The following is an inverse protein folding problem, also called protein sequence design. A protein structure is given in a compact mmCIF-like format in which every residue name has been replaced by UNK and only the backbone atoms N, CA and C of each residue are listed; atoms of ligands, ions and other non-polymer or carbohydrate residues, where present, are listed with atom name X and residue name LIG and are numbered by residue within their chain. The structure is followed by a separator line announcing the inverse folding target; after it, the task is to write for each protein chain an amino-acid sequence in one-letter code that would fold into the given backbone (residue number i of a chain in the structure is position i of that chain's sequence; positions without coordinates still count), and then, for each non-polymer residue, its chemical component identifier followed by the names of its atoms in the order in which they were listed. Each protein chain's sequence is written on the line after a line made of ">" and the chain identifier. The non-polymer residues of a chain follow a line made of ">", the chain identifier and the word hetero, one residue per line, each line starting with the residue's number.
data_IF_240418432027
#
_entry.id   IF_240418432027
#
_cell.length_a   1.000
_cell.length_b   1.000
_cell.length_c   1.000
_cell.angle_alpha   90.00
_cell.angle_beta   90.00
_cell.angle_gamma   90.00
#
_symmetry.space_group_name_H-M   'P 1'
#
loop_
_entity.id
_entity.type
_entity.pdbx_description
1 polymer ?
#
# COMPACT_ATOMS: atom_id res chain seq x y z
N UNK A 1 2.42 0.04 -13.76
CA UNK A 1 2.39 1.38 -13.56
C UNK A 1 2.55 1.57 -11.78
N UNK A 2 3.49 2.44 -11.34
CA UNK A 2 4.09 2.57 -10.29
C UNK A 2 2.82 4.02 -9.76
N UNK A 3 2.80 3.58 -7.98
CA UNK A 3 1.77 4.98 -7.68
C UNK A 3 2.32 6.10 -7.44
N UNK A 4 3.45 6.21 -7.09
CA UNK A 4 4.46 7.16 -6.45
C UNK A 4 5.86 6.79 -6.58
N UNK A 5 6.76 7.14 -7.89
CA UNK A 5 8.08 6.91 -7.97
C UNK A 5 9.12 6.55 -6.73
N UNK A 6 8.81 8.36 -6.28
CA UNK A 6 9.15 8.44 -4.99
C UNK A 6 9.02 7.45 -3.59
N UNK A 7 7.99 7.21 -3.77
CA UNK A 7 7.26 6.26 -2.18
C UNK A 7 7.83 4.93 -2.60
N UNK A 8 7.78 3.87 -4.06
CA UNK A 8 8.44 3.40 -4.34
C UNK A 8 10.23 2.92 -4.06
N UNK A 9 10.86 3.62 -3.92
CA UNK A 9 12.47 4.11 -3.90
C UNK A 9 12.49 4.22 -2.62
N UNK A 10 11.57 4.20 -1.49
CA UNK A 10 12.19 4.14 0.29
C UNK A 10 12.38 3.01 0.73
N UNK A 11 13.07 2.70 1.51
CA UNK A 11 13.49 1.07 2.07
C UNK A 11 12.44 0.69 2.36
N UNK A 12 12.24 -0.80 2.17
CA UNK A 12 11.02 -1.46 2.61
C UNK A 12 11.36 -2.60 3.16
N UNK A 13 10.09 -2.57 3.93
CA UNK A 13 10.07 -3.77 4.88
C UNK A 13 9.85 -5.27 4.48
N UNK A 14 9.53 -6.42 4.80
CA UNK A 14 8.76 -7.13 3.71
C UNK A 14 8.22 -7.83 5.30
N UNK A 15 6.57 -7.66 5.35
CA UNK A 15 5.78 -7.93 7.01
C UNK A 15 4.77 -9.37 6.53
N UNK A 16 5.34 -10.47 6.53
CA UNK A 16 4.39 -11.72 6.35
C UNK A 16 3.73 -12.14 7.63
N UNK A 17 2.72 -11.51 7.06
CA UNK A 17 1.63 -11.81 8.08
C UNK A 17 0.22 -12.86 7.90
N UNK A 18 -0.11 -13.54 9.20
CA UNK A 18 -1.08 -14.71 8.86
C UNK A 18 -0.39 -15.88 9.38
N UNK A 19 1.11 -16.04 10.02
CA UNK A 19 1.66 -17.38 10.23
C UNK A 19 1.23 -18.32 11.19
N UNK A 20 0.00 -17.81 12.21
CA UNK A 20 -0.71 -18.83 12.71
C UNK A 20 -1.34 -19.75 11.91
N UNK A 21 -1.46 -19.82 10.63
CA UNK A 21 -1.60 -20.77 9.49
C UNK A 21 -0.87 -21.38 8.86
N UNK A 22 0.46 -21.78 9.60
CA UNK A 22 1.86 -22.23 8.65
C UNK A 22 2.00 -23.12 10.20
N UNK A 23 2.34 -24.34 9.97
CA UNK A 23 3.75 -24.91 11.03
C UNK A 23 4.64 -24.46 11.38
N UNK A 24 5.37 -24.06 12.41
CA UNK A 24 6.63 -23.48 13.42
C UNK A 24 7.61 -23.61 12.61
N UNK A 25 8.18 -24.82 12.16
CA UNK A 25 9.47 -25.34 11.09
C UNK A 25 9.15 -24.68 9.83
N UNK A 26 7.74 -24.63 9.41
CA UNK A 26 7.68 -23.97 8.13
C UNK A 26 8.01 -22.67 7.90
N UNK A 27 7.38 -21.68 9.11
CA UNK A 27 7.75 -20.34 9.04
C UNK A 27 9.30 -19.92 9.18
N UNK A 28 10.20 -20.55 9.59
CA UNK A 28 11.06 -20.34 10.01
C UNK A 28 12.22 -20.36 7.99
N UNK A 29 11.34 -21.14 7.32
CA UNK A 29 12.13 -21.60 6.12
C UNK A 29 11.75 -20.89 5.09
N UNK A 30 10.26 -20.15 5.37
CA UNK A 30 9.60 -19.25 4.77
C UNK A 30 10.44 -17.94 4.76
N UNK A 31 10.91 -17.70 6.02
CA UNK A 31 11.37 -16.14 6.17
C UNK A 31 12.74 -16.05 5.87
N UNK A 32 13.17 -17.29 5.96
CA UNK A 32 14.76 -17.41 5.18
C UNK A 32 15.17 -17.00 3.97
N UNK A 33 13.72 -18.67 3.27
CA UNK A 33 13.77 -18.22 1.95
C UNK A 33 13.35 -16.85 1.03
N UNK A 34 12.43 -15.86 1.76
CA UNK A 34 12.27 -14.53 0.81
C UNK A 34 13.14 -13.46 1.75
N UNK A 35 14.38 -13.72 2.72
CA UNK A 35 15.29 -13.21 2.67
C UNK A 35 16.37 -13.12 1.83
N UNK A 36 16.45 -14.45 0.99
CA UNK A 36 17.46 -14.81 0.26
C UNK A 36 17.01 -14.33 -1.08
N UNK A 37 15.74 -14.33 -1.47
CA UNK A 37 15.02 -13.56 -2.74
C UNK A 37 14.83 -12.41 -2.78
N UNK A 38 14.95 -11.46 -1.52
CA UNK A 38 14.66 -10.22 -1.50
C UNK A 38 15.19 -9.46 -0.75
N UNK A 39 16.96 -9.75 -0.72
CA UNK A 39 17.72 -8.89 -0.27
C UNK A 39 17.73 -7.65 0.04
N UNK A 40 17.34 -7.27 -0.69
CA UNK A 40 16.96 -5.25 -1.30
C UNK A 40 16.29 -5.00 -0.16
N UNK A 41 15.30 -6.11 1.12
CA UNK A 41 14.49 -5.22 1.77
C UNK A 41 15.23 -4.90 3.23
N UNK A 42 14.70 -3.69 3.92
CA UNK A 42 15.48 -3.54 5.19
C UNK A 42 14.91 -4.52 6.48
N UNK A 43 14.20 -5.89 6.13
CA UNK A 43 13.88 -6.72 6.63
C UNK A 43 12.42 -7.60 6.79
N UNK A 44 12.79 -8.86 6.45
CA UNK A 44 11.99 -10.16 6.57
C UNK A 44 10.96 -10.02 7.82
N UNK A 45 10.08 -10.49 7.91
CA UNK A 45 9.52 -10.43 9.70
C UNK A 45 8.10 -11.02 9.43
N UNK A 46 8.27 -12.35 10.46
CA UNK A 46 6.92 -13.19 10.10
C UNK A 46 6.07 -12.80 11.72
N UNK A 47 4.70 -12.38 11.14
CA UNK A 47 3.93 -11.93 12.52
C UNK A 47 2.32 -12.42 11.98
N UNK A 48 1.79 -12.62 13.48
CA UNK A 48 0.26 -12.94 13.10
C UNK A 48 -0.30 -11.91 13.98
N UNK A 49 -0.64 -10.92 12.84
CA UNK A 49 -1.89 -9.77 13.73
C UNK A 49 -2.79 -10.36 14.65
N UNK A 50 -3.16 -11.13 14.71
CA UNK A 50 -4.64 -11.83 15.54
C UNK A 50 -3.99 -12.54 16.71
N UNK A 51 -2.58 -12.93 16.75
CA UNK A 51 -2.13 -13.44 18.03
C UNK A 51 -1.33 -12.52 18.88
N UNK A 52 -0.81 -11.41 17.77
CA UNK A 52 0.40 -10.84 18.22
C UNK A 52 1.73 -11.41 18.14
N UNK A 53 1.98 -12.83 17.88
CA UNK A 53 2.88 -13.24 17.85
C UNK A 53 4.15 -12.27 16.79
N UNK A 54 5.43 -12.16 16.89
CA UNK A 54 6.33 -11.74 16.14
C UNK A 54 5.86 -10.23 16.08
N UNK A 55 4.78 -9.04 16.79
CA UNK A 55 4.38 -7.85 17.07
C UNK A 55 5.81 -7.14 17.39
N UNK A 56 6.21 -7.27 18.65
CA UNK A 56 6.94 -7.09 19.61
C UNK A 56 8.48 -6.77 19.18
N UNK A 57 9.05 -8.17 18.06
CA UNK A 57 10.49 -7.92 17.36
C UNK A 57 9.93 -6.41 16.49
N UNK A 58 8.99 -7.01 15.35
CA UNK A 58 8.56 -6.00 14.28
C UNK A 58 8.22 -4.49 14.87
N UNK A 59 7.87 -4.24 16.11
CA UNK A 59 8.01 -2.68 16.65
C UNK A 59 9.24 -2.36 17.06
N UNK A 60 10.12 -3.17 17.81
CA UNK A 60 11.48 -2.75 18.08
C UNK A 60 12.09 -2.59 17.28
N UNK A 61 12.58 -3.12 16.27
CA UNK A 61 13.22 -3.31 14.77
C UNK A 61 12.85 -1.66 14.33
N UNK A 62 11.32 -1.71 13.79
CA UNK A 62 10.98 -0.33 13.51
C UNK A 62 11.42 0.87 14.15
N UNK A 63 11.41 0.71 15.46
CA UNK A 63 12.31 1.79 16.00
C UNK A 63 13.45 2.26 16.48
N UNK A 64 14.24 0.85 16.14
CA UNK A 64 15.40 1.45 15.97
C UNK A 64 16.10 1.33 15.08
N UNK A 65 15.28 1.55 13.80
CA UNK A 65 15.37 2.19 12.43
C UNK A 65 15.03 3.49 12.29
N UNK A 66 13.97 3.93 12.85
CA UNK A 66 13.47 5.34 12.68
C UNK A 66 14.71 5.90 13.67
N UNK A 67 15.04 5.66 15.25
CA UNK A 67 15.85 6.20 15.95
C UNK A 67 17.06 6.30 15.41
N UNK A 68 17.50 5.82 14.30
CA UNK A 68 18.95 5.61 13.46
C UNK A 68 18.71 6.73 12.55
N UNK A 69 17.39 6.69 11.99
CA UNK A 69 17.15 7.93 11.30
C UNK A 69 17.14 9.54 11.27
N UNK A 70 16.20 9.69 12.75
CA UNK A 70 16.14 10.84 13.74
C UNK A 70 17.34 10.68 14.22
N UNK A 71 18.46 10.00 14.40
CA UNK A 71 19.93 10.89 14.37
C UNK A 71 20.61 11.64 13.63
N UNK A 72 20.52 10.48 12.35
CA UNK A 72 21.15 10.87 11.33
C UNK A 72 20.62 12.36 10.68
N UNK A 73 19.47 12.56 10.75
CA UNK A 73 18.89 13.95 10.32
C UNK A 73 19.07 14.73 11.29
N UNK A 74 19.02 14.73 12.44
CA UNK A 74 19.57 15.85 13.71
C UNK A 74 21.24 16.00 13.47
N UNK A 75 22.24 14.79 13.11
CA UNK A 75 23.09 15.08 12.93
C UNK A 75 23.83 16.37 11.61
N UNK A 76 23.26 16.00 10.56
CA UNK A 76 23.08 16.32 9.19
C UNK A 76 21.72 17.40 9.13
N UNK A 77 22.10 18.67 8.90
CA UNK A 77 20.91 19.21 8.31
C UNK A 77 20.34 18.89 7.13
N UNK A 78 21.44 18.67 5.84
CA UNK A 78 21.30 18.93 4.70
C UNK A 78 20.48 17.09 4.41
N UNK A 79 20.56 16.35 5.20
CA UNK A 79 19.95 14.67 5.40
C UNK A 79 18.20 15.08 5.26
N UNK A 80 18.45 16.38 5.95
CA UNK A 80 16.92 16.51 6.90
C UNK A 80 16.15 17.24 5.65
N UNK A 81 17.00 18.39 5.11
CA UNK A 81 16.07 19.12 3.75
C UNK A 81 16.13 17.88 2.89
N UNK A 82 16.84 16.89 2.58
CA UNK A 82 16.60 16.24 1.36
C UNK A 82 15.04 15.50 1.41
N UNK A 83 15.08 14.76 2.72
CA UNK A 83 13.76 13.84 3.45
C UNK A 83 12.75 14.98 3.69
N UNK A 84 13.13 16.27 4.11
CA UNK A 84 11.50 17.28 3.62
C UNK A 84 11.43 17.38 2.34
N UNK A 85 12.08 17.44 1.44
CA UNK A 85 11.84 17.48 0.09
C UNK A 85 11.22 16.49 -0.41
N UNK A 86 11.75 15.58 -0.57
CA UNK A 86 11.56 14.00 -0.42
C UNK A 86 10.16 13.66 0.11
N UNK A 87 9.64 13.80 1.16
CA UNK A 87 7.99 14.15 1.60
C UNK A 87 7.07 14.79 0.95
N UNK A 88 7.39 15.91 0.69
CA UNK A 88 7.02 16.94 -0.32
C UNK A 88 6.34 16.35 -1.76
N UNK A 89 7.48 16.17 -2.20
CA UNK A 89 7.09 15.35 -3.77
C UNK A 89 6.57 14.38 -3.42
N UNK A 90 6.44 13.22 -2.60
CA UNK A 90 5.75 11.70 -2.69
C UNK A 90 4.10 12.11 -2.22
N UNK A 91 3.71 13.39 -1.37
CA UNK A 91 2.78 14.10 -0.82
C UNK A 91 2.02 14.22 -2.69
N UNK A 92 2.58 15.33 -2.80
CA UNK A 92 2.66 15.48 -4.23
C UNK A 92 1.87 14.71 -5.47
N UNK A 93 2.78 13.64 -5.54
CA UNK A 93 2.60 13.07 -6.32
C UNK A 93 1.54 11.54 -6.00
N UNK A 94 1.68 11.28 -4.69
CA UNK A 94 0.35 10.49 -4.15
C UNK A 94 -1.22 11.32 -4.61
N UNK A 95 -1.08 12.56 -4.14
CA UNK A 95 -2.11 13.75 -4.31
C UNK A 95 -2.95 13.65 -5.80
N UNK A 96 -2.07 13.73 -6.79
CA UNK A 96 -2.19 13.15 -8.51
C UNK A 96 -2.94 12.37 -8.52
N UNK A 97 -2.41 10.82 -8.47
CA UNK A 97 -2.70 9.96 -8.41
C UNK A 97 -4.31 9.11 -7.73
N UNK A 98 -4.41 9.79 -6.55
CA UNK A 98 -5.89 9.53 -6.16
C UNK A 98 -6.47 10.82 -6.76
N UNK A 99 -6.53 11.55 -7.45
CA UNK A 99 -7.96 12.55 -7.70
C UNK A 99 -7.73 11.57 -9.76
N UNK A 100 -6.37 11.08 -9.85
CA UNK A 100 -6.97 10.43 -11.38
C UNK A 100 -7.78 9.05 -11.19
N UNK A 101 -7.18 8.59 -10.13
CA UNK A 101 -8.30 7.16 -10.19
C UNK A 101 -9.44 7.65 -9.69
N UNK A 102 -10.08 8.46 -9.16
CA UNK A 102 -11.24 8.92 -8.71
C UNK A 102 -11.83 9.34 -10.06
N UNK A 103 -11.58 10.12 -10.50
CA UNK A 103 -12.21 10.72 -12.23
C UNK A 103 -11.87 9.30 -12.75
N UNK A 104 -11.10 8.51 -12.97
CA UNK A 104 -11.25 7.51 -13.75
C UNK A 104 -12.68 5.95 -13.26
N UNK A 105 -12.41 6.19 -11.49
CA UNK A 105 -13.82 5.29 -11.02
C UNK A 105 -14.77 5.87 -11.18
N UNK A 106 -15.37 7.48 -11.20
CA UNK A 106 -16.36 8.83 -11.29
C UNK A 106 -17.25 8.32 -12.83
N UNK A 107 -15.87 8.17 -13.93
CA UNK A 107 -16.35 7.46 -15.40
C UNK A 107 -16.54 6.77 -16.09
N UNK A 108 -16.28 5.49 -15.09
CA UNK A 108 -16.21 3.89 -15.52
C UNK A 108 -17.79 3.89 -14.61
N UNK A 109 -18.23 4.87 -13.34
CA UNK A 109 -19.91 4.33 -13.08
C UNK A 109 -20.11 5.41 -13.78
N UNK A 110 -20.12 6.25 -14.72
CA UNK A 110 -20.96 7.00 -15.44
C UNK A 110 -21.44 6.45 -16.79
N UNK A 111 -20.25 5.60 -17.51
CA UNK A 111 -20.12 4.85 -18.05
C UNK A 111 -20.65 3.57 -17.82
N UNK A 112 -21.00 3.05 -16.85
CA UNK A 112 -21.70 1.94 -16.57
C UNK A 112 -23.54 2.33 -16.11
N UNK A 113 -23.48 3.42 -15.38
CA UNK A 113 -25.12 4.04 -15.63
C UNK A 113 -25.13 3.81 -17.11
N UNK A 114 -24.67 4.88 -18.19
CA UNK A 114 -24.70 5.10 -19.15
C UNK A 114 -25.43 4.00 -20.23
N UNK A 115 -24.71 3.08 -20.36
CA UNK A 115 -24.80 1.47 -20.70
C UNK A 115 -26.02 1.06 -19.59
N UNK A 116 -26.44 1.12 -18.37
CA UNK A 116 -27.03 0.25 -18.13
C UNK A 116 -28.68 0.96 -18.68
N UNK A 117 -28.70 2.13 -19.19
CA UNK A 117 -30.14 3.40 -18.92
C UNK A 117 -30.29 3.25 -21.00
N UNK A 118 -29.22 2.23 -21.64
CA UNK A 118 -29.70 1.88 -22.81
C UNK A 118 -30.24 0.33 -23.27
N UNK A 119 -30.73 -0.04 -22.63
CA UNK A 119 -31.29 -1.58 -22.28
C UNK A 119 -32.95 -0.99 -21.81
N UNK A 120 -33.18 -0.13 -21.72
CA UNK A 120 -34.73 -0.35 -21.36
C UNK A 120 -35.61 0.63 -22.25
N UNK A 121 -35.18 0.93 -23.58
CA UNK A 121 -36.16 1.21 -24.59
C UNK A 121 -36.86 -0.04 -25.75
N UNK A 122 -37.91 -0.25 -24.80
CA UNK A 122 -38.99 -1.27 -25.67
C UNK A 122 -40.42 -1.44 -24.54
N UNK A 123 -41.10 -0.44 -24.20
CA UNK A 123 -42.43 -0.41 -23.73
C UNK A 123 -43.14 0.56 -24.57
N UNK A 124 -43.77 -0.34 -25.11
CA UNK A 124 -45.64 0.57 -26.06
C UNK A 124 -46.18 0.21 -25.02
N UNK A 125 -46.70 1.56 -24.30
CA UNK A 125 -47.90 1.60 -23.54
C UNK A 125 -49.11 1.99 -24.39
N UNK A 126 -50.24 1.23 -24.65
CA UNK A 126 -51.10 1.47 -25.30
C UNK A 126 -52.28 1.50 -24.28
N UNK A 127 -53.28 3.16 -24.43
CA UNK A 127 -54.14 3.82 -23.97
C UNK A 127 -55.29 2.80 -24.33
N UNK A 128 -56.06 2.14 -23.78
CA UNK A 128 -57.24 2.09 -23.68
C UNK A 128 -58.58 2.99 -22.91
N UNK A 129 -58.83 3.69 -23.77
CA UNK A 129 -60.03 4.33 -23.38
C UNK A 129 -61.53 3.72 -22.98
N UNK A 130 -61.51 3.62 -22.11
CA UNK A 130 -63.43 3.39 -21.12
C UNK A 130 -64.38 4.96 -21.12
#
# INVERSE_FOLDING_TARGET
>A
HSFSPTLAARPRWLVLNKIDLLEPTSQAQLVEEYRQQFPQFGGVYAISAVSGAGLQDLVYAIMESLEQQWRDENEDPELREQEQLRQATMQAEGRTRIAELRQQHAAQRRAARERSDQDDDDIEVEYVDE
#
